data_IF_622932027741
#
_entry.id   IF_622932027741
#
_cell.length_a   1.000
_cell.length_b   1.000
_cell.length_c   1.000
_cell.angle_alpha   90.00
_cell.angle_beta   90.00
_cell.angle_gamma   90.00
#
_symmetry.space_group_name_H-M   'P 1'
#
loop_
_entity.id
_entity.type
_entity.pdbx_description
1 polymer ?
#
# COMPACT_ATOMS: atom_id res chain seq x y z
N UNK A 1 5.62 7.44 25.61
CA UNK A 1 5.69 6.53 24.19
C UNK A 1 7.35 6.72 24.20
N UNK A 2 8.13 5.66 24.16
CA UNK A 2 9.22 5.71 23.89
C UNK A 2 9.94 6.26 22.62
N UNK A 3 11.21 6.88 22.52
CA UNK A 3 11.72 7.47 21.50
C UNK A 3 12.23 5.95 20.17
N UNK A 4 12.31 5.40 20.76
CA UNK A 4 12.95 4.31 20.07
C UNK A 4 11.95 3.46 19.53
N UNK A 5 10.55 3.24 19.62
CA UNK A 5 9.93 2.56 18.97
C UNK A 5 9.59 2.90 17.87
N UNK A 6 9.49 4.90 18.04
CA UNK A 6 9.32 5.76 16.84
C UNK A 6 10.50 5.50 15.49
N UNK A 7 11.80 5.46 16.30
CA UNK A 7 12.71 4.97 15.10
C UNK A 7 12.97 4.11 14.57
N UNK A 8 12.46 2.80 15.65
CA UNK A 8 12.03 1.69 14.71
C UNK A 8 11.14 1.02 13.54
N UNK A 9 10.41 2.32 13.61
CA UNK A 9 9.07 2.25 12.56
C UNK A 9 9.96 3.05 11.32
N UNK A 10 10.53 4.05 11.77
CA UNK A 10 11.35 5.03 10.18
C UNK A 10 12.25 4.41 9.89
N UNK A 11 12.83 3.21 10.91
CA UNK A 11 14.49 2.51 10.04
C UNK A 11 14.27 1.78 8.93
N UNK A 12 12.96 1.45 8.45
CA UNK A 12 12.41 0.34 7.52
C UNK A 12 11.63 1.68 6.14
N UNK A 13 11.78 2.69 6.56
CA UNK A 13 11.52 3.85 4.84
C UNK A 13 12.70 3.63 4.11
N UNK A 14 12.06 3.10 2.86
CA UNK A 14 12.72 3.03 1.41
C UNK A 14 12.69 3.59 0.50
N UNK A 15 11.77 4.55 0.47
CA UNK A 15 11.19 5.74 -0.37
C UNK A 15 10.20 6.26 0.00
N UNK A 16 9.46 7.70 -0.86
CA UNK A 16 8.64 8.38 -1.03
C UNK A 16 7.72 8.04 -1.97
N UNK A 17 6.32 8.28 -1.27
CA UNK A 17 5.17 8.80 -2.88
C UNK A 17 5.40 9.91 -3.10
N UNK A 18 4.64 10.01 -4.26
CA UNK A 18 4.99 11.15 -4.95
C UNK A 18 3.36 11.45 -5.77
N UNK A 19 2.83 11.02 -5.81
CA UNK A 19 1.65 10.39 -6.18
C UNK A 19 0.65 9.33 -6.42
N UNK A 20 -0.52 9.63 -5.87
CA UNK A 20 -1.84 8.60 -5.59
C UNK A 20 -3.11 9.15 -6.48
N UNK A 21 -3.12 8.10 -7.04
CA UNK A 21 -4.86 7.91 -8.04
C UNK A 21 -5.50 6.72 -8.20
N UNK A 22 -7.13 6.96 -7.38
CA UNK A 22 -7.58 6.30 -7.62
C UNK A 22 -8.42 6.08 -9.35
N UNK A 23 -8.34 4.67 -9.97
CA UNK A 23 -8.81 4.41 -11.17
C UNK A 23 -9.65 3.34 -11.37
N UNK A 24 -10.02 3.53 -12.70
CA UNK A 24 -11.20 2.26 -12.84
C UNK A 24 -11.10 1.00 -12.03
N UNK A 25 -9.48 0.54 -12.60
CA UNK A 25 -8.81 -0.43 -12.20
C UNK A 25 -7.94 -0.72 -10.82
N UNK A 26 -7.98 0.08 -9.99
CA UNK A 26 -7.88 0.21 -8.35
C UNK A 26 -6.81 1.34 -8.47
N UNK A 27 -5.83 1.52 -7.20
CA UNK A 27 -5.50 2.43 -6.80
C UNK A 27 -4.08 2.43 -7.40
N UNK A 28 -3.36 3.33 -7.92
CA UNK A 28 -2.07 3.58 -8.65
C UNK A 28 -0.83 4.61 -7.67
N UNK A 29 -0.44 3.66 -7.00
CA UNK A 29 0.49 4.90 -6.27
C UNK A 29 2.08 5.03 -7.02
N UNK A 30 2.94 5.98 -7.43
CA UNK A 30 4.13 6.32 -7.62
C UNK A 30 4.94 6.76 -6.54
N UNK A 31 5.94 6.61 -6.76
CA UNK A 31 7.10 7.47 -6.12
C UNK A 31 8.44 6.79 -6.36
N UNK A 32 9.31 6.91 -5.17
CA UNK A 32 10.85 6.77 -5.47
C UNK A 32 11.34 6.42 -4.44
N UNK A 33 12.76 5.18 -4.43
CA UNK A 33 13.29 4.70 -3.55
C UNK A 33 14.51 5.83 -3.03
N UNK A 34 14.66 5.64 -2.05
CA UNK A 34 15.52 6.75 -1.58
C UNK A 34 17.07 5.94 -2.71
N UNK A 35 17.78 6.71 -2.04
CA UNK A 35 19.22 7.02 -3.44
C UNK A 35 19.72 5.69 -2.90
N UNK A 36 21.35 5.20 -3.69
CA UNK A 36 21.83 4.10 -3.13
C UNK A 36 22.62 4.03 -1.91
N UNK A 37 22.72 5.43 -1.11
CA UNK A 37 23.20 5.19 0.19
C UNK A 37 22.68 4.86 1.02
N UNK A 38 20.93 4.55 1.08
CA UNK A 38 19.93 3.41 1.99
C UNK A 38 20.51 2.03 1.60
N UNK A 39 20.93 1.40 2.74
CA UNK A 39 21.36 0.20 2.09
C UNK A 39 20.31 -0.40 1.97
N UNK A 40 18.54 -0.58 3.00
CA UNK A 40 17.55 -0.59 3.01
C UNK A 40 16.95 -0.68 1.52
N UNK A 41 16.80 0.46 0.67
CA UNK A 41 16.15 0.98 -0.53
C UNK A 41 17.42 0.69 -1.44
N UNK A 42 18.21 -0.09 -1.57
CA UNK A 42 18.96 -0.92 -2.29
C UNK A 42 18.59 -2.61 -2.33
N UNK A 43 18.51 -2.80 -0.94
CA UNK A 43 17.95 -4.60 -0.73
C UNK A 43 16.73 -4.24 -1.84
N UNK A 44 15.44 -3.56 -1.36
CA UNK A 44 14.34 -3.46 -1.74
C UNK A 44 14.33 -3.57 -3.57
N UNK A 45 15.09 -2.14 -4.16
CA UNK A 45 15.24 -2.18 -5.21
C UNK A 45 15.67 -3.32 -6.05
N UNK A 46 16.47 -4.54 -5.60
CA UNK A 46 17.03 -5.91 -5.95
C UNK A 46 16.09 -6.43 -6.12
N UNK A 47 15.26 -6.41 -4.82
CA UNK A 47 14.19 -7.71 -4.87
C UNK A 47 13.17 -7.40 -6.13
N UNK A 48 12.97 -5.71 -6.23
CA UNK A 48 11.72 -5.56 -6.81
C UNK A 48 12.12 -6.31 -8.49
N UNK A 49 14.02 -5.75 -9.26
CA UNK A 49 14.28 -6.17 -10.15
C UNK A 49 14.63 -7.68 -10.43
N UNK A 50 14.27 -8.43 -9.27
CA UNK A 50 14.40 -9.73 -9.36
C UNK A 50 12.79 -10.31 -9.08
N UNK A 51 12.24 -9.59 -9.19
CA UNK A 51 10.68 -10.31 -9.19
C UNK A 51 10.40 -10.67 -7.86
N UNK A 52 10.71 -10.67 -6.82
CA UNK A 52 10.83 -11.43 -5.87
C UNK A 52 9.93 -10.87 -4.97
N UNK A 53 9.70 -9.44 -4.94
CA UNK A 53 9.04 -8.61 -4.34
C UNK A 53 7.87 -8.12 -5.30
N UNK A 54 6.94 -8.30 -5.01
CA UNK A 54 5.72 -7.98 -6.04
C UNK A 54 4.16 -7.98 -5.68
N UNK A 55 4.00 -7.73 -4.42
CA UNK A 55 2.67 -7.54 -3.36
C UNK A 55 2.89 -5.82 -2.96
N UNK A 56 1.68 -5.37 -2.83
CA UNK A 56 1.92 -4.07 -2.26
C UNK A 56 0.49 -4.20 -0.90
N UNK A 57 0.84 -3.82 -0.01
CA UNK A 57 0.02 -3.29 1.24
C UNK A 57 -0.37 -1.79 1.26
N UNK A 58 -1.72 -1.55 1.85
CA UNK A 58 -2.06 -0.38 2.29
C UNK A 58 -2.13 -0.06 3.34
N UNK A 59 -2.21 0.70 3.95
CA UNK A 59 -2.83 1.44 5.46
C UNK A 59 -2.89 2.46 5.21
N UNK A 60 -4.72 2.55 5.73
CA UNK A 60 -5.88 3.20 5.70
C UNK A 60 -6.37 3.54 6.73
N UNK A 61 -6.98 5.23 6.93
CA UNK A 61 -8.13 4.52 8.09
C UNK A 61 -9.23 5.14 7.42
N UNK A 62 -10.09 4.81 7.83
CA UNK A 62 -11.53 4.25 7.34
C UNK A 62 -12.04 5.93 8.03
N UNK A 63 -13.06 6.44 6.67
CA UNK A 63 -13.24 7.70 7.09
C UNK A 63 -14.85 7.65 7.36
N UNK A 64 -15.45 6.90 6.09
CA UNK A 64 -16.78 6.60 5.70
C UNK A 64 -16.92 5.08 5.25
N UNK A 65 -17.56 4.03 5.36
CA UNK A 65 -17.89 3.10 5.42
C UNK A 65 -19.06 2.43 5.98
N UNK A 66 -19.80 1.86 4.68
CA UNK A 66 -21.62 1.11 4.96
C UNK A 66 -21.26 0.13 5.20
N UNK A 67 -22.10 -1.13 6.12
CA UNK A 67 -22.09 -2.42 5.90
C UNK A 67 -22.72 -2.89 4.58
N UNK A 68 -22.22 -3.96 3.65
CA UNK A 68 -22.60 -4.61 2.62
C UNK A 68 -23.85 -5.92 2.63
N UNK A 69 -24.69 -6.02 2.13
CA UNK A 69 -25.36 -7.38 2.02
C UNK A 69 -25.21 -8.64 1.63
N UNK A 70 -24.51 -9.09 2.79
CA UNK A 70 -23.82 -10.71 2.46
C UNK A 70 -22.57 -10.69 3.27
N UNK A 71 -22.24 -9.56 4.00
CA UNK A 71 -20.77 -9.12 4.70
C UNK A 71 -19.82 -8.57 4.29
N UNK A 72 -18.90 -8.12 5.56
CA UNK A 72 -17.82 -7.11 4.94
C UNK A 72 -18.07 -5.56 4.80
N UNK A 73 -17.88 -4.52 4.59
CA UNK A 73 -18.01 -2.69 4.28
C UNK A 73 -17.13 -2.63 2.98
N UNK A 74 -18.22 -1.89 2.40
CA UNK A 74 -17.67 -0.76 1.21
C UNK A 74 -17.57 0.40 1.92
N UNK A 75 -15.73 0.64 1.62
CA UNK A 75 -15.48 2.06 2.28
C UNK A 75 -15.47 3.19 1.04
N UNK A 76 -16.33 4.39 1.20
CA UNK A 76 -16.32 5.64 0.50
C UNK A 76 -15.28 6.65 0.98
N UNK A 77 -14.91 6.21 1.71
CA UNK A 77 -13.68 7.62 2.08
C UNK A 77 -12.95 7.07 3.09
N UNK A 78 -11.94 7.31 2.47
CA UNK A 78 -10.17 6.58 3.46
C UNK A 78 -9.41 7.81 3.22
N UNK A 79 -8.75 8.06 4.30
CA UNK A 79 -7.00 8.60 4.00
C UNK A 79 -5.99 7.73 3.90
N UNK A 80 -4.98 7.52 2.95
CA UNK A 80 -3.85 7.00 2.65
C UNK A 80 -2.98 7.10 4.14
N UNK A 81 -1.92 6.04 4.75
CA UNK A 81 -1.33 6.75 5.96
C UNK A 81 -0.07 6.07 5.42
N UNK A 82 0.40 4.67 4.94
CA UNK A 82 1.27 4.03 4.08
C UNK A 82 1.11 3.04 3.44
N UNK A 83 2.25 2.60 2.77
CA UNK A 83 2.36 2.11 1.28
C UNK A 83 3.07 0.89 1.72
N UNK A 84 3.33 -0.11 1.80
CA UNK A 84 4.40 -1.78 2.07
C UNK A 84 4.73 -2.33 0.81
N UNK A 85 5.88 -2.87 0.27
CA UNK A 85 6.04 -3.62 -0.08
C UNK A 85 6.32 -4.99 0.60
N UNK A 86 5.98 -6.09 -0.22
CA UNK A 86 6.68 -7.21 -0.07
C UNK A 86 6.47 -8.45 -1.17
N UNK A 87 6.68 -10.00 -0.41
CA UNK A 87 6.93 -10.78 -0.85
C UNK A 87 5.71 -11.37 -1.31
N UNK A 88 4.61 -10.82 -0.82
CA UNK A 88 3.16 -11.75 -0.75
C UNK A 88 2.92 -12.06 -2.57
N UNK A 89 3.38 -13.25 -2.66
CA UNK A 89 2.88 -14.16 -3.86
C UNK A 89 1.27 -15.05 -3.53
N UNK A 90 0.32 -14.05 -4.40
CA UNK A 90 -1.36 -14.59 -4.72
C UNK A 90 -1.89 -13.86 -5.19
N UNK A 91 -2.35 -13.82 -6.19
CA UNK A 91 -3.78 -13.69 -6.80
C UNK A 91 -4.39 -12.07 -5.89
N UNK A 92 -4.57 -11.11 -6.40
CA UNK A 92 -5.14 -9.99 -6.19
C UNK A 92 -6.85 -10.13 -6.44
N UNK A 93 -7.05 -10.76 -7.48
CA UNK A 93 -8.34 -10.97 -7.91
C UNK A 93 -8.93 -10.87 -7.44
N UNK A 94 -9.34 -11.03 -5.97
CA UNK A 94 -10.87 -11.43 -4.54
C UNK A 94 -11.20 -9.94 -3.87
N UNK A 95 -10.07 -9.17 -3.81
CA UNK A 95 -10.15 -7.56 -3.01
C UNK A 95 -10.61 -7.01 -3.05
N UNK A 96 -10.50 -6.29 -4.73
CA UNK A 96 -11.00 -4.78 -5.57
C UNK A 96 -11.95 -5.31 -6.70
N UNK A 97 -12.96 -6.13 -6.41
CA UNK A 97 -14.25 -6.19 -6.81
C UNK A 97 -14.85 -4.70 -7.30
N UNK A 98 -14.61 -3.91 -8.31
CA UNK A 98 -15.61 -2.76 -8.31
C UNK A 98 -16.70 -3.40 -8.47
N UNK A 99 -17.74 -2.62 -7.57
CA UNK A 99 -19.33 -2.45 -7.14
C UNK A 99 -19.57 -2.12 -8.40
N UNK A 100 -20.10 -3.08 -9.24
CA UNK A 100 -21.25 -2.88 -10.41
C UNK A 100 -22.29 -2.35 -9.62
N UNK A 101 -22.87 -0.95 -9.74
CA UNK A 101 -23.70 -0.45 -9.22
C UNK A 101 -23.91 0.41 -8.68
N UNK A 102 -23.38 2.00 -9.36
CA UNK A 102 -24.01 3.27 -8.72
C UNK A 102 -24.91 3.48 -9.72
N UNK A 103 -26.04 3.01 -10.36
CA UNK A 103 -26.61 4.18 -11.10
C UNK A 103 -28.24 3.99 -10.28
#
# INVERSE_FOLDING_TARGET
MSTDALCARYAQVVGTWDAVSVEADGLKVSGKLLGEDVARAKEVRALLRAKSVTGLSVGFMTKKAAPRKGGGRTISDLGLVAVRVGAWKRHFESFLQPTAGDQ
#
